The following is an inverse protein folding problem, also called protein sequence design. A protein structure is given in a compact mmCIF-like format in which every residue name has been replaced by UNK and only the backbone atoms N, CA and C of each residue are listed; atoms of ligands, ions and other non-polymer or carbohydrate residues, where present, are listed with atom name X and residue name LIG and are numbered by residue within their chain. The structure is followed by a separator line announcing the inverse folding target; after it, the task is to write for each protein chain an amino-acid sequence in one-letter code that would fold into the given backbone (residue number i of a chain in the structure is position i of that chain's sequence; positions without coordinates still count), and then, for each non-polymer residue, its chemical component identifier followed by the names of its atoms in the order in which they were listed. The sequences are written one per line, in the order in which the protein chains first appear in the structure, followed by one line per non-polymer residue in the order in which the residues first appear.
data_IF_627178003651
#
_entry.id   IF_627178003651
#
_cell.length_a   1.000
_cell.length_b   1.000
_cell.length_c   1.000
_cell.angle_alpha   90.00
_cell.angle_beta   90.00
_cell.angle_gamma   90.00
#
_symmetry.space_group_name_H-M   'P 1'
#
loop_
_entity.id
_entity.type
_entity.pdbx_description
1 polymer ?
#
# COMPACT_ATOMS: atom_id res chain seq x y z
N UNK A 1 5.04 -6.92 35.31
CA UNK A 1 3.41 -7.33 35.06
C UNK A 1 3.55 -7.82 33.64
N UNK A 2 4.11 -8.76 32.82
CA UNK A 2 4.29 -9.44 31.54
C UNK A 2 2.46 -9.39 31.58
N UNK A 3 2.09 -8.37 30.28
CA UNK A 3 0.92 -8.18 29.65
C UNK A 3 1.02 -9.61 28.79
N UNK A 4 -0.19 -10.26 28.93
CA UNK A 4 -0.32 -11.39 27.97
C UNK A 4 -0.50 -10.59 26.41
N UNK A 5 0.49 -10.98 25.87
CA UNK A 5 0.33 -10.55 24.29
C UNK A 5 -1.06 -11.01 23.64
N UNK A 6 -1.50 -11.69 23.96
CA UNK A 6 -2.77 -12.48 23.24
C UNK A 6 -3.94 -11.31 23.78
N UNK A 7 -3.94 -10.26 24.45
CA UNK A 7 -5.02 -9.17 24.21
C UNK A 7 -4.94 -8.21 23.07
N UNK A 8 -4.14 -8.33 22.76
CA UNK A 8 -4.43 -6.94 21.37
C UNK A 8 -5.23 -7.17 20.30
N UNK A 9 -6.19 -6.64 20.35
CA UNK A 9 -6.84 -7.18 19.06
C UNK A 9 -6.78 -6.02 17.72
N UNK A 10 -6.54 -6.14 16.56
CA UNK A 10 -6.65 -4.63 15.16
C UNK A 10 -7.56 -5.28 14.35
N UNK A 11 -8.07 -4.17 14.26
CA UNK A 11 -9.08 -4.41 13.41
C UNK A 11 -8.52 -3.81 11.52
N UNK A 12 -8.60 -4.77 10.57
CA UNK A 12 -8.18 -4.70 9.12
C UNK A 12 -8.94 -4.37 8.64
N UNK A 13 -9.45 -3.47 7.51
CA UNK A 13 -10.28 -2.55 6.90
C UNK A 13 -9.53 -2.98 5.25
N UNK A 14 -9.85 -3.96 4.37
CA UNK A 14 -8.95 -4.60 2.92
C UNK A 14 -8.03 -5.18 3.56
N UNK A 15 -8.41 -6.29 4.50
CA UNK A 15 -7.41 -7.51 4.35
C UNK A 15 -6.85 -8.39 3.44
N UNK A 16 -7.98 -8.45 2.71
CA UNK A 16 -8.23 -9.25 1.24
C UNK A 16 -7.15 -7.98 -0.06
N UNK A 17 -6.67 -7.24 0.46
CA UNK A 17 -5.64 -6.63 -0.61
C UNK A 17 -4.52 -6.45 -0.47
N UNK A 18 -3.40 -6.20 -1.35
CA UNK A 18 -1.86 -6.13 -0.98
C UNK A 18 -1.13 -5.93 0.16
N UNK A 19 -1.45 -4.08 0.79
CA UNK A 19 -1.52 -3.50 2.10
C UNK A 19 -2.32 -4.05 3.09
N UNK A 20 -3.17 -3.70 3.37
CA UNK A 20 -4.08 -4.74 3.88
C UNK A 20 -3.83 -5.96 4.92
N UNK A 21 -3.45 -6.74 3.71
CA UNK A 21 -3.48 -8.30 3.89
C UNK A 21 -2.09 -8.40 4.27
N UNK A 22 -0.73 -7.16 3.91
CA UNK A 22 1.03 -7.61 4.37
C UNK A 22 0.33 -7.16 6.00
N UNK A 23 -0.07 -5.96 5.92
CA UNK A 23 -0.16 -5.69 7.71
C UNK A 23 -0.77 -6.61 8.39
N UNK A 24 -2.11 -7.40 7.73
CA UNK A 24 -2.49 -8.15 8.66
C UNK A 24 -1.88 -9.77 9.37
N UNK A 25 -1.03 -9.79 7.89
CA UNK A 25 -0.03 -10.85 8.05
C UNK A 25 0.95 -10.77 9.27
N UNK A 26 1.36 -9.71 8.85
CA UNK A 26 2.39 -8.92 10.30
C UNK A 26 2.15 -8.89 11.56
N UNK A 27 1.00 -8.29 11.59
CA UNK A 27 0.24 -8.62 12.70
C UNK A 27 -0.07 -9.80 13.82
N UNK A 28 -0.43 -10.37 12.87
CA UNK A 28 -0.22 -11.98 13.54
C UNK A 28 0.81 -12.81 13.87
N UNK A 29 1.68 -12.60 13.09
CA UNK A 29 3.06 -12.82 13.52
C UNK A 29 3.44 -12.19 14.63
N UNK A 30 3.17 -11.26 14.73
CA UNK A 30 3.58 -9.96 16.18
C UNK A 30 2.79 -10.41 17.37
N UNK A 31 1.41 -11.63 16.95
CA UNK A 31 0.49 -12.49 18.46
C UNK A 31 -0.58 -11.66 18.38
N UNK A 32 -0.65 -10.53 17.76
CA UNK A 32 -2.16 -9.93 17.43
C UNK A 32 -3.01 -10.80 17.19
N UNK A 33 -4.35 -10.45 17.83
CA UNK A 33 -5.49 -11.17 17.02
C UNK A 33 -5.92 -9.96 16.32
N UNK A 34 -6.33 -10.13 14.84
CA UNK A 34 -6.84 -9.54 13.75
C UNK A 34 -7.92 -10.37 13.42
N UNK A 35 -8.73 -9.07 13.03
CA UNK A 35 -9.94 -9.03 12.93
C UNK A 35 -10.21 -7.88 11.56
N UNK A 36 -10.80 -9.30 10.75
CA UNK A 36 -10.83 -8.99 8.73
C UNK A 36 -12.47 -8.49 8.41
N UNK A 37 -12.46 -6.99 8.72
CA UNK A 37 -13.97 -6.74 7.86
C UNK A 37 -13.89 -6.90 6.17
N UNK A 38 -15.29 -7.71 6.26
CA UNK A 38 -15.44 -7.80 4.62
C UNK A 38 -16.86 -7.80 4.00
N UNK A 39 -17.05 -7.86 3.14
CA UNK A 39 -18.79 -8.51 3.01
C UNK A 39 -19.17 -9.67 2.88
N UNK A 40 -18.37 -10.29 2.04
CA UNK A 40 -18.48 -11.87 2.07
C UNK A 40 -17.17 -12.37 2.75
N UNK A 41 -17.18 -12.87 4.27
CA UNK A 41 -16.42 -13.18 5.20
C UNK A 41 -16.11 -14.74 5.10
N UNK A 42 -16.82 -15.53 4.54
CA UNK A 42 -16.47 -16.98 4.01
C UNK A 42 -16.04 -17.01 2.75
N UNK A 43 -16.22 -16.12 1.99
CA UNK A 43 -15.80 -16.35 0.17
C UNK A 43 -14.04 -15.54 0.77
N UNK A 44 -13.84 -14.52 1.70
CA UNK A 44 -12.99 -13.97 2.00
C UNK A 44 -11.87 -15.06 3.28
N UNK A 45 -12.53 -15.70 3.86
CA UNK A 45 -11.72 -17.22 4.73
C UNK A 45 -10.88 -18.18 3.55
N UNK A 46 -11.82 -18.29 2.75
CA UNK A 46 -11.69 -19.68 1.67
C UNK A 46 -10.34 -18.77 1.03
N UNK A 47 -10.57 -18.11 0.46
CA UNK A 47 -9.48 -17.42 -1.01
C UNK A 47 -8.35 -16.62 0.20
N UNK A 48 -8.24 -16.39 1.25
CA UNK A 48 -6.99 -15.37 1.90
C UNK A 48 -5.38 -16.32 1.91
N UNK A 49 -6.14 -17.61 2.31
CA UNK A 49 -4.95 -18.23 2.69
C UNK A 49 -4.41 -17.77 4.20
N UNK A 50 -5.00 -17.69 4.74
CA UNK A 50 -4.82 -16.67 6.24
C UNK A 50 -5.60 -17.16 7.61
N UNK A 51 -5.29 -18.85 7.96
CA UNK A 51 -5.99 -18.71 8.99
C UNK A 51 -6.04 -18.52 10.22
N UNK A 52 -5.41 -17.35 10.92
CA UNK A 52 -5.29 -16.62 12.07
C UNK A 52 -5.98 -15.68 11.78
N UNK A 53 -6.57 -15.20 10.82
CA UNK A 53 -7.70 -14.21 10.65
C UNK A 53 -9.36 -14.16 11.12
N UNK A 54 -9.61 -13.24 12.18
CA UNK A 54 -10.90 -13.11 12.41
C UNK A 54 -11.98 -12.89 11.76
N UNK A 55 -12.51 -13.74 10.18
CA UNK A 55 -12.98 -12.74 9.50
C UNK A 55 -14.82 -12.76 9.84
N UNK A 56 -15.23 -10.82 9.82
CA UNK A 56 -16.41 -10.72 10.38
C UNK A 56 -17.15 -10.05 9.11
N UNK A 57 -18.85 -10.24 8.90
CA UNK A 57 -19.18 -9.10 8.10
C UNK A 57 -19.22 -7.75 8.36
N UNK A 58 -19.25 -6.97 7.32
CA UNK A 58 -20.14 -5.94 6.92
C UNK A 58 -18.83 -5.02 6.05
N UNK A 59 -19.48 -4.02 5.71
CA UNK A 59 -19.47 -3.02 4.75
C UNK A 59 -18.61 -1.74 5.26
N UNK A 60 -17.65 -1.77 4.50
CA UNK A 60 -16.60 -0.52 5.01
C UNK A 60 -17.36 0.73 4.70
N UNK A 61 -17.86 1.03 4.18
CA UNK A 61 -19.18 2.18 3.94
C UNK A 61 -20.17 2.62 4.79
N UNK A 62 -20.67 1.80 5.59
CA UNK A 62 -21.65 1.36 6.80
C UNK A 62 -20.80 1.75 8.05
N UNK A 63 -20.92 2.96 8.47
CA UNK A 63 -20.66 3.08 9.92
C UNK A 63 -20.70 2.01 11.20
N UNK A 64 -22.14 2.07 11.13
CA UNK A 64 -22.07 0.95 12.09
C UNK A 64 -21.53 -0.48 12.29
N UNK A 65 -21.12 -0.65 10.69
CA UNK A 65 -20.41 -2.05 10.97
C UNK A 65 -19.20 -1.72 11.05
N UNK A 66 -18.49 -1.28 10.73
CA UNK A 66 -17.67 -0.83 11.08
C UNK A 66 -16.61 -0.71 12.68
N UNK A 67 -17.36 0.28 12.96
CA UNK A 67 -17.84 0.45 14.49
C UNK A 67 -18.08 -0.61 15.41
N UNK A 68 -19.22 -1.70 14.91
CA UNK A 68 -19.27 -2.93 15.75
C UNK A 68 -18.03 -3.95 15.15
N UNK A 69 -17.46 -3.84 14.26
CA UNK A 69 -16.49 -4.82 14.07
C UNK A 69 -14.97 -4.28 14.74
N UNK A 70 -14.85 -3.03 15.00
CA UNK A 70 -13.70 -2.28 16.18
C UNK A 70 -13.71 -2.36 17.29
N UNK A 71 -15.04 -3.34 17.89
CA UNK A 71 -14.95 -3.28 19.28
C UNK A 71 -14.05 -3.91 19.92
N UNK A 72 -13.58 -3.55 21.38
CA UNK A 72 -12.09 -3.78 21.85
C UNK A 72 -10.97 -4.08 20.89
N UNK A 73 -11.36 -3.06 19.61
CA UNK A 73 -9.69 -3.13 18.88
C UNK A 73 -9.09 -1.73 19.63
N UNK A 74 -7.54 -2.03 19.67
CA UNK A 74 -6.22 -1.09 20.23
C UNK A 74 -5.89 -0.51 19.10
N UNK A 75 -5.69 -0.82 17.31
CA UNK A 75 -5.04 -0.69 16.58
C UNK A 75 -6.63 -0.70 15.25
N UNK A 76 -6.62 0.23 14.21
CA UNK A 76 -7.28 0.03 13.38
C UNK A 76 -6.52 0.22 11.82
N UNK A 77 -6.84 -0.68 11.38
CA UNK A 77 -5.85 -0.40 9.91
C UNK A 77 -6.81 -0.29 8.71
N UNK A 78 -6.41 1.16 8.26
CA UNK A 78 -7.33 1.30 6.63
C UNK A 78 -6.76 1.21 5.64
N UNK A 79 -6.41 0.16 5.30
CA UNK A 79 -5.84 -0.39 3.51
C UNK A 79 -6.88 -0.53 2.64
N UNK A 80 -8.51 -0.19 2.89
CA UNK A 80 -9.40 -0.55 1.70
C UNK A 80 -9.08 0.78 0.53
N UNK A 81 -8.95 0.02 -1.03
CA UNK A 81 -8.69 0.26 -1.77
C UNK A 81 -9.61 0.17 -3.40
N UNK A 82 -10.46 1.13 -3.65
CA UNK A 82 -11.42 0.13 -4.50
C UNK A 82 -10.65 -0.33 -6.10
N UNK A 83 -11.26 -1.35 -6.14
CA UNK A 83 -10.18 -2.23 -7.49
C UNK A 83 -10.31 -1.55 -8.85
N UNK A 84 -9.05 -1.38 -9.23
CA UNK A 84 -9.20 -0.80 -10.63
C UNK A 84 -9.93 1.08 -10.55
N UNK A 85 -9.38 1.48 -9.39
CA UNK A 85 -9.46 3.00 -9.32
C UNK A 85 -11.52 3.35 -9.19
N UNK A 86 -12.65 2.36 -9.31
CA UNK A 86 -13.66 2.69 -9.85
C UNK A 86 -14.09 3.17 -9.20
N UNK A 87 -14.98 4.38 -9.42
CA UNK A 87 -15.87 5.30 -8.19
C UNK A 87 -14.68 5.36 -6.81
N UNK A 88 -13.56 5.78 -7.51
CA UNK A 88 -12.36 6.72 -6.33
C UNK A 88 -13.34 7.41 -5.41
N UNK A 89 -13.86 8.88 -6.22
CA UNK A 89 -14.13 9.85 -5.36
C UNK A 89 -15.58 9.81 -4.20
N UNK A 90 -16.20 8.53 -4.94
CA UNK A 90 -17.49 8.06 -4.07
C UNK A 90 -17.38 7.37 -3.10
N UNK A 91 -16.35 6.07 -2.98
CA UNK A 91 -15.85 5.55 -2.22
C UNK A 91 -14.88 6.19 -0.76
N UNK A 92 -13.88 6.79 -1.39
CA UNK A 92 -13.22 6.73 -0.50
C UNK A 92 -13.20 7.12 1.03
N UNK A 93 -13.96 8.62 0.63
CA UNK A 93 -13.63 9.26 1.58
C UNK A 93 -15.25 8.56 2.50
N UNK A 94 -15.91 8.07 2.14
CA UNK A 94 -17.24 7.30 2.83
C UNK A 94 -16.79 6.99 3.70
N UNK A 95 -15.79 5.52 3.06
CA UNK A 95 -15.08 4.22 3.98
C UNK A 95 -13.93 4.73 5.08
N UNK A 96 -13.40 6.58 4.98
CA UNK A 96 -12.26 6.57 5.73
C UNK A 96 -13.55 7.41 7.35
N UNK A 97 -14.27 8.17 6.86
CA UNK A 97 -15.16 8.74 7.43
C UNK A 97 -15.65 7.51 8.45
N UNK A 98 -16.09 6.00 8.20
CA UNK A 98 -16.29 4.87 8.94
C UNK A 98 -15.28 4.12 10.04
N UNK A 99 -14.37 4.67 9.22
CA UNK A 99 -13.06 4.00 9.95
C UNK A 99 -12.40 5.11 11.23
N UNK A 100 -12.74 6.77 10.88
CA UNK A 100 -12.37 7.42 12.03
C UNK A 100 -13.56 7.12 12.91
N UNK A 101 -14.72 7.17 12.92
CA UNK A 101 -15.83 6.73 13.26
C UNK A 101 -15.65 5.72 14.63
N UNK A 102 -15.41 4.54 13.83
CA UNK A 102 -15.15 3.70 14.80
C UNK A 102 -13.80 3.55 15.70
N UNK A 103 -12.65 3.87 14.85
CA UNK A 103 -11.37 3.81 15.66
C UNK A 103 -11.15 5.02 17.02
N UNK A 104 -12.49 6.14 16.89
CA UNK A 104 -12.81 6.93 17.98
C UNK A 104 -13.78 6.23 19.18
N UNK A 105 -14.75 5.32 18.69
CA UNK A 105 -15.26 4.37 19.31
C UNK A 105 -14.85 3.45 19.71
N UNK A 106 -13.44 2.63 19.60
CA UNK A 106 -13.19 1.96 19.80
C UNK A 106 -11.57 2.44 21.08
N UNK A 107 -11.35 3.62 20.95
CA UNK A 107 -10.30 4.40 21.66
C UNK A 107 -9.26 3.67 20.74
N UNK A 108 -8.82 3.15 19.61
CA UNK A 108 -7.91 2.55 18.71
C UNK A 108 -7.01 4.04 17.94
N UNK A 109 -5.60 3.33 18.00
CA UNK A 109 -5.22 4.20 16.95
C UNK A 109 -5.54 3.71 15.37
N UNK A 110 -5.77 4.51 14.91
CA UNK A 110 -5.90 4.92 13.28
C UNK A 110 -4.57 4.52 12.34
N UNK A 111 -4.12 3.25 11.34
CA UNK A 111 -3.14 3.52 10.71
C UNK A 111 -3.88 3.46 9.41
N UNK A 112 -3.08 4.83 8.59
CA UNK A 112 -3.03 4.65 7.40
C UNK A 112 -1.90 4.85 6.40
N UNK A 113 -2.16 4.00 5.26
CA UNK A 113 -1.30 3.89 4.04
C UNK A 113 -0.83 5.68 3.35
N UNK A 114 -0.38 6.20 3.20
CA UNK A 114 -0.21 7.32 2.46
C UNK A 114 -0.20 6.86 1.27
N UNK A 115 0.55 7.72 0.18
CA UNK A 115 0.63 7.88 -1.02
C UNK A 115 1.66 9.13 -1.47
N UNK A 116 2.34 9.10 -2.87
CA UNK A 116 3.10 9.89 -3.33
C UNK A 116 1.77 11.10 -3.98
N UNK A 117 1.03 10.76 -4.13
CA UNK A 117 -0.43 11.58 -5.21
C UNK A 117 -0.76 12.93 -4.51
N UNK A 118 -0.64 13.09 -2.70
CA UNK A 118 -0.56 13.87 -2.51
C UNK A 118 0.25 15.40 -3.15
N UNK A 119 1.14 14.94 -3.97
CA UNK A 119 2.32 16.09 -3.86
C UNK A 119 2.55 16.32 -5.53
N UNK A 120 2.47 17.68 -5.68
CA UNK A 120 2.82 18.18 -7.17
C UNK A 120 3.88 18.42 -7.94
N UNK A 121 4.41 19.23 -8.90
CA UNK A 121 5.40 19.53 -9.30
C UNK A 121 6.83 20.63 -8.37
N UNK A 122 5.76 21.12 -7.67
CA UNK A 122 6.87 21.83 -7.09
C UNK A 122 7.28 21.60 -5.52
N UNK A 123 7.08 20.16 -5.28
CA UNK A 123 7.69 19.18 -4.02
C UNK A 123 8.58 18.38 -5.03
N UNK A 124 8.84 17.99 -6.12
CA UNK A 124 9.92 17.39 -6.80
C UNK A 124 11.07 17.80 -6.49
N UNK A 125 11.92 17.15 -6.71
CA UNK A 125 12.29 15.22 -6.89
C UNK A 125 12.01 14.92 -5.28
N UNK A 126 12.38 15.79 -4.38
CA UNK A 126 12.62 15.42 -3.05
C UNK A 126 11.81 15.61 -2.16
N UNK A 127 10.59 14.73 -1.99
CA UNK A 127 9.44 14.81 -0.54
C UNK A 127 10.23 14.82 0.94
N UNK A 128 9.19 16.07 1.26
CA UNK A 128 9.61 15.60 2.06
C UNK A 128 8.38 16.06 3.42
N UNK A 129 7.65 15.30 4.50
CA UNK A 129 6.55 14.60 5.08
C UNK A 129 5.88 16.25 5.25
N UNK A 130 6.01 17.21 5.57
CA UNK A 130 5.83 18.82 6.05
C UNK A 130 5.89 19.82 4.63
N UNK A 131 6.18 19.03 3.05
CA UNK A 131 6.31 19.51 1.90
C UNK A 131 5.04 19.92 1.70
N UNK A 132 4.88 20.77 0.62
CA UNK A 132 3.49 21.79 -0.18
C UNK A 132 3.16 20.14 -0.38
N UNK A 133 1.37 20.20 -0.64
CA UNK A 133 0.78 19.22 -1.02
C UNK A 133 -0.35 19.95 -1.97
N UNK A 134 0.19 20.30 -3.11
CA UNK A 134 -0.64 20.71 -4.41
C UNK A 134 -0.75 20.16 -5.48
N UNK A 135 -0.90 18.63 -5.16
CA UNK A 135 -1.48 17.63 -6.45
C UNK A 135 -2.45 18.24 -7.72
N UNK A 136 -1.94 17.52 -8.50
CA UNK A 136 -2.50 18.13 -10.02
C UNK A 136 -3.37 17.24 -10.59
N UNK A 137 -3.49 16.26 -9.66
CA UNK A 137 -4.60 14.95 -10.16
C UNK A 137 -5.97 15.45 -9.11
N UNK A 138 -6.79 14.60 -9.37
CA UNK A 138 -8.22 14.16 -8.54
C UNK A 138 -7.93 13.36 -7.08
N UNK A 139 -7.24 12.23 -8.00
CA UNK A 139 -6.55 11.05 -6.22
C UNK A 139 -6.00 11.98 -5.49
N UNK A 140 -5.13 12.78 -6.14
CA UNK A 140 -4.40 13.82 -4.84
C UNK A 140 -5.17 14.70 -4.17
N UNK A 141 -6.05 15.29 -4.66
CA UNK A 141 -7.17 16.41 -3.75
C UNK A 141 -7.87 15.47 -3.31
N UNK A 142 -8.33 14.14 -3.33
CA UNK A 142 -8.82 13.18 -2.80
C UNK A 142 -8.06 12.39 -1.50
N UNK A 143 -6.59 12.40 -1.75
CA UNK A 143 -5.81 11.92 -0.54
C UNK A 143 -5.19 13.03 0.31
N UNK A 144 -5.23 14.24 -0.31
CA UNK A 144 -5.07 15.55 1.05
C UNK A 144 -6.47 15.57 1.57
N UNK A 145 -7.51 15.82 0.98
CA UNK A 145 -8.83 15.48 1.79
C UNK A 145 -9.06 14.33 2.67
N UNK A 146 -8.50 13.48 3.00
CA UNK A 146 -8.18 12.31 3.53
C UNK A 146 -7.52 12.44 4.61
N UNK A 147 -6.19 12.88 4.53
CA UNK A 147 -5.35 13.58 5.54
C UNK A 147 -5.83 14.42 6.44
N UNK A 148 -6.41 15.59 5.72
CA UNK A 148 -6.42 16.32 6.55
C UNK A 148 -7.98 16.28 7.35
N UNK A 149 -8.84 15.31 6.66
CA UNK A 149 -9.46 14.85 7.91
C UNK A 149 -9.34 13.80 8.95
N UNK A 150 -8.26 13.12 8.73
CA UNK A 150 -7.39 12.18 9.78
C UNK A 150 -6.90 13.26 10.63
N UNK A 151 -5.99 14.33 9.98
CA UNK A 151 -5.74 15.57 10.95
C UNK A 151 -6.93 16.06 12.12
N UNK A 152 -7.71 16.45 11.25
CA UNK A 152 -9.13 16.95 11.66
C UNK A 152 -9.56 15.78 13.09
N UNK A 153 -9.40 14.82 12.67
CA UNK A 153 -9.81 13.81 13.96
C UNK A 153 -9.05 13.61 15.09
N UNK A 154 -7.64 13.84 14.75
CA UNK A 154 -6.87 14.01 15.54
C UNK A 154 -6.58 15.34 16.54
N UNK A 155 -6.93 16.36 15.90
CA UNK A 155 -7.08 17.30 16.81
C UNK A 155 -8.39 17.40 17.70
N UNK A 156 -9.52 16.42 17.58
CA UNK A 156 -10.12 15.53 17.92
C UNK A 156 -10.19 14.59 18.76
N UNK A 157 -8.86 14.31 19.30
CA UNK A 157 -8.55 13.05 20.36
C UNK A 157 -7.96 12.11 19.63
N UNK A 158 -8.42 11.60 18.34
CA UNK A 158 -7.92 10.32 17.78
C UNK A 158 -6.67 10.32 17.38
N UNK A 159 -5.90 9.23 17.81
CA UNK A 159 -4.43 8.76 17.74
C UNK A 159 -4.47 8.52 16.04
N UNK A 160 -3.67 8.97 15.15
CA UNK A 160 -3.22 8.69 13.71
C UNK A 160 -1.55 8.55 13.79
N UNK A 161 -1.40 7.58 12.60
CA UNK A 161 -0.12 7.38 11.95
C UNK A 161 -0.42 6.67 10.81
N UNK A 162 -0.27 8.01 10.27
CA UNK A 162 0.13 7.72 8.62
C UNK A 162 1.90 7.44 8.08
N UNK A 163 1.72 6.53 7.21
CA UNK A 163 2.98 5.91 6.42
C UNK A 163 3.06 6.65 4.65
N UNK A 164 3.96 7.68 4.38
CA UNK A 164 3.49 7.65 2.84
C UNK A 164 4.59 6.68 1.91
N UNK A 165 4.17 6.15 1.21
CA UNK A 165 5.55 5.17 0.37
C UNK A 165 4.93 5.18 -0.93
N UNK A 166 5.93 5.05 -1.55
CA UNK A 166 5.79 4.80 -3.64
C UNK A 166 4.79 3.90 -3.95
N UNK A 167 4.94 3.26 -5.29
CA UNK A 167 4.42 2.47 -5.70
C UNK A 167 4.68 0.85 -5.17
N UNK A 168 3.06 0.49 -4.46
CA UNK A 168 3.37 -1.04 -3.82
C UNK A 168 3.80 -2.19 -4.68
N UNK A 169 4.46 -3.26 -4.37
CA UNK A 169 4.71 -4.41 -4.96
C UNK A 169 4.95 -5.72 -4.18
N UNK A 170 5.29 -6.94 -4.38
CA UNK A 170 5.36 -8.08 -3.34
C UNK A 170 4.31 -9.06 -3.73
N UNK A 171 4.62 -10.17 -3.01
CA UNK A 171 4.10 -11.78 -3.43
C UNK A 171 2.43 -11.62 -3.64
N UNK A 172 1.76 -10.72 -2.82
CA UNK A 172 0.21 -10.64 -3.18
C UNK A 172 -0.17 -9.00 -3.51
N UNK A 173 0.68 -8.67 -4.37
CA UNK A 173 0.01 -7.72 -5.08
C UNK A 173 -1.16 -7.91 -6.22
N UNK A 174 -1.71 -6.92 -5.77
CA UNK A 174 -2.91 -6.73 -6.95
C UNK A 174 -3.28 -5.77 -7.63
N UNK A 175 -4.24 -6.19 -8.59
CA UNK A 175 -4.53 -5.18 -9.84
C UNK A 175 -4.03 -4.28 -10.09
N UNK A 176 -4.15 -3.30 -8.53
CA UNK A 176 -4.18 -1.76 -8.33
C UNK A 176 -2.60 -1.55 -8.75
N UNK A 177 -1.51 -2.42 -8.63
CA UNK A 177 -0.38 -2.52 -8.07
C UNK A 177 0.22 -2.36 -10.09
N UNK A 178 0.92 -1.37 -9.98
CA UNK A 178 1.98 -1.23 -11.49
C UNK A 178 3.05 -2.73 -11.77
N UNK A 179 3.27 -2.88 -10.59
CA UNK A 179 3.93 -4.19 -10.97
C UNK A 179 3.00 -5.42 -11.40
N UNK A 180 2.11 -5.75 -11.11
CA UNK A 180 0.84 -7.10 -10.99
C UNK A 180 -0.11 -6.49 -12.11
N UNK A 181 0.19 -5.10 -12.88
CA UNK A 181 -0.76 -4.83 -13.54
C UNK A 181 -0.39 -4.33 -14.89
N UNK A 182 0.93 -3.76 -14.83
CA UNK A 182 1.25 -2.61 -16.04
C UNK A 182 2.67 -3.82 -16.19
N UNK A 183 3.54 -4.01 -15.12
CA UNK A 183 5.00 -4.50 -15.93
C UNK A 183 5.06 -5.99 -16.16
N UNK A 184 4.76 -6.89 -15.42
CA UNK A 184 4.22 -8.23 -15.01
C UNK A 184 3.41 -8.48 -15.59
N UNK A 185 2.92 -10.15 -16.26
CA UNK A 185 1.61 -10.72 -16.88
C UNK A 185 1.47 -11.78 -15.59
N UNK A 186 0.82 -11.75 -14.54
CA UNK A 186 0.96 -12.72 -13.65
C UNK A 186 0.23 -13.93 -14.68
N UNK A 187 0.56 -15.02 -14.04
CA UNK A 187 0.43 -16.30 -14.28
C UNK A 187 1.35 -16.99 -15.53
N UNK A 188 2.24 -16.33 -15.82
CA UNK A 188 3.14 -16.27 -17.09
C UNK A 188 4.36 -16.07 -16.77
N UNK A 189 5.49 -16.79 -17.11
CA UNK A 189 6.70 -16.66 -17.52
C UNK A 189 7.45 -15.12 -17.51
N UNK A 190 7.79 -14.87 -17.03
CA UNK A 190 8.68 -13.03 -17.68
C UNK A 190 9.64 -13.35 -18.60
N UNK A 191 8.98 -12.74 -19.47
CA UNK A 191 10.04 -13.10 -20.98
C UNK A 191 10.15 -11.57 -21.39
N UNK A 192 9.46 -10.43 -20.48
CA UNK A 192 9.79 -8.79 -21.31
C UNK A 192 8.52 -8.07 -19.66
N UNK A 193 9.47 -6.66 -19.63
CA UNK A 193 8.86 -5.72 -18.96
C UNK A 193 8.29 -4.58 -19.93
N UNK A 194 6.52 -3.97 -19.81
CA UNK A 194 6.27 -3.05 -20.29
C UNK A 194 6.26 -1.47 -19.31
N UNK A 195 7.25 -0.89 -19.38
CA UNK A 195 7.81 -0.15 -18.52
C UNK A 195 6.81 1.49 -18.77
N UNK A 196 6.16 2.02 -18.03
CA UNK A 196 5.88 3.33 -17.80
C UNK A 196 5.86 4.73 -18.57
N UNK A 197 7.24 4.43 -18.08
CA UNK A 197 8.44 5.87 -17.87
C UNK A 197 9.54 5.86 -18.81
N UNK A 198 10.28 6.59 -18.83
CA UNK A 198 11.77 6.85 -19.30
C UNK A 198 12.82 5.71 -18.25
N UNK A 199 13.57 4.88 -18.96
CA UNK A 199 14.31 3.98 -18.16
C UNK A 199 15.26 4.60 -16.73
N UNK A 200 15.82 5.75 -17.52
CA UNK A 200 16.38 6.16 -16.85
C UNK A 200 16.32 7.50 -15.43
N UNK A 201 14.97 7.48 -15.53
CA UNK A 201 14.04 8.06 -14.58
C UNK A 201 14.46 7.19 -13.00
N UNK A 202 14.40 7.65 -11.51
CA UNK A 202 14.19 7.27 -10.29
C UNK A 202 12.50 7.49 -10.42
N UNK A 203 12.33 6.25 -9.62
CA UNK A 203 10.86 5.64 -9.41
C UNK A 203 11.12 5.34 -7.77
N UNK A 204 9.92 5.55 -6.92
CA UNK A 204 10.51 4.79 -5.59
C UNK A 204 9.11 4.23 -5.35
N UNK A 205 9.20 2.79 -5.49
CA UNK A 205 8.68 1.24 -5.08
C UNK A 205 9.03 0.51 -4.02
N UNK A 206 7.62 0.57 -3.53
CA UNK A 206 7.86 -0.14 -1.76
C UNK A 206 7.57 -1.20 -1.56
N UNK A 207 8.22 -2.16 -1.21
CA UNK A 207 8.02 -3.61 -0.82
C UNK A 207 6.73 -3.77 0.23
N UNK A 208 5.65 -4.48 0.13
CA UNK A 208 4.23 -4.41 0.67
C UNK A 208 4.66 -5.16 2.06
N UNK A 209 6.00 -6.10 2.16
CA UNK A 209 6.13 -6.26 3.32
C UNK A 209 6.87 -5.66 4.31
N UNK A 210 8.33 -5.00 3.75
CA UNK A 210 8.37 -3.58 4.47
C UNK A 210 8.02 -2.90 4.99
N UNK A 211 6.98 -2.18 4.06
CA UNK A 211 5.90 -1.19 4.42
C UNK A 211 5.23 -1.69 5.85
N UNK A 212 4.59 -3.17 5.94
CA UNK A 212 3.63 -3.57 6.83
C UNK A 212 4.74 -3.53 8.12
N UNK A 213 5.89 -4.07 8.29
CA UNK A 213 6.86 -3.70 9.15
C UNK A 213 7.17 -3.09 9.48
N UNK A 214 7.29 -1.51 8.68
CA UNK A 214 7.27 -0.46 8.99
C UNK A 214 5.87 -0.08 9.98
N UNK A 215 4.77 0.15 9.18
CA UNK A 215 3.32 0.44 10.00
C UNK A 215 3.10 0.22 11.40
N UNK A 216 3.85 -1.25 11.10
CA UNK A 216 3.00 -2.30 12.69
C UNK A 216 4.11 -1.68 13.74
N UNK A 217 6.01 -1.68 13.23
CA UNK A 217 6.48 -1.33 13.99
C UNK A 217 6.23 0.00 14.83
N UNK A 218 5.75 0.66 14.12
CA UNK A 218 5.55 2.43 14.42
C UNK A 218 4.05 2.17 15.36
N UNK A 219 3.07 1.20 14.50
CA UNK A 219 1.98 1.28 15.83
C UNK A 219 2.37 0.80 16.79
N UNK A 220 2.85 0.15 17.30
CA UNK A 220 3.84 -0.50 18.72
C UNK A 220 4.29 0.41 19.75
N UNK A 221 4.94 1.54 19.03
CA UNK A 221 5.57 2.47 20.00
C UNK A 221 4.67 3.25 20.85
N UNK A 222 4.57 3.58 22.26
CA UNK A 222 3.86 4.17 23.46
C UNK A 222 4.36 5.72 22.95
N UNK A 223 5.68 5.62 22.38
CA UNK A 223 6.29 7.32 22.70
C UNK A 223 5.46 8.42 21.12
N UNK A 224 5.19 8.13 20.37
CA UNK A 224 3.89 8.65 19.29
C UNK A 224 3.66 9.31 19.27
N UNK A 225 3.41 10.46 19.11
CA UNK A 225 2.64 11.88 19.24
C UNK A 225 1.00 11.50 18.46
N UNK A 226 0.09 11.83 18.89
CA UNK A 226 -1.21 11.76 18.15
C UNK A 226 -1.44 12.08 17.15
N UNK A 227 -0.64 12.39 16.18
CA UNK A 227 -0.70 12.63 14.93
C UNK A 227 0.74 12.53 14.45
N UNK A 228 1.26 11.51 13.59
CA UNK A 228 2.36 11.23 13.47
C UNK A 228 1.95 11.16 11.11
N UNK A 229 2.98 11.60 11.08
CA UNK A 229 3.54 11.12 9.14
C UNK A 229 4.83 10.77 8.89
N UNK A 230 4.98 9.52 8.65
CA UNK A 230 6.21 9.09 8.20
C UNK A 230 6.37 9.03 6.47
N UNK A 231 7.55 9.19 6.15
CA UNK A 231 8.25 8.86 4.87
C UNK A 231 8.44 7.68 4.52
N UNK A 232 8.52 6.46 3.88
CA UNK A 232 9.41 5.36 3.59
C UNK A 232 9.88 5.54 2.22
N UNK A 233 11.17 5.83 2.04
CA UNK A 233 11.86 5.48 0.89
C UNK A 233 11.55 4.46 -0.43
N UNK A 234 11.71 3.11 0.48
CA UNK A 234 11.71 2.02 -0.02
C UNK A 234 12.89 1.84 -1.09
N UNK A 235 12.38 0.88 -2.06
CA UNK A 235 13.65 0.83 -3.42
C UNK A 235 13.34 2.20 -4.22
N UNK A 236 14.12 3.22 -4.02
CA UNK A 236 14.28 4.11 -5.53
C UNK A 236 15.41 3.91 -6.16
N UNK A 237 15.32 3.72 -7.29
CA UNK A 237 15.75 3.13 -8.25
C UNK A 237 15.15 3.30 -10.07
N UNK A 238 16.00 3.27 -10.62
CA UNK A 238 15.37 3.95 -12.23
C UNK A 238 15.15 2.49 -12.41
N UNK A 239 14.05 2.40 -14.18
CA UNK A 239 13.81 1.55 -14.52
C UNK A 239 15.17 0.54 -15.35
N UNK A 240 16.19 0.88 -15.45
CA UNK A 240 17.02 0.20 -15.92
C UNK A 240 17.38 -0.32 -14.35
N UNK A 241 17.74 -0.14 -13.63
CA UNK A 241 18.01 -0.92 -12.03
C UNK A 241 17.19 -2.08 -12.09
N UNK A 242 15.90 -1.64 -11.98
CA UNK A 242 14.67 -2.34 -12.03
C UNK A 242 14.76 -3.76 -12.76
N UNK A 243 14.80 -3.49 -14.23
CA UNK A 243 14.66 -4.17 -15.03
C UNK A 243 15.92 -5.09 -15.40
N UNK A 244 16.95 -4.31 -14.84
CA UNK A 244 18.18 -5.54 -14.81
C UNK A 244 18.34 -6.51 -13.18
N UNK A 245 17.63 -6.05 -12.43
CA UNK A 245 17.00 -6.83 -10.78
C UNK A 245 16.03 -8.09 -11.69
N UNK A 246 15.32 -7.33 -11.92
CA UNK A 246 14.20 -8.54 -12.75
C UNK A 246 14.98 -9.21 -13.21
N UNK A 247 15.61 -8.94 -14.46
CA UNK A 247 16.41 -9.96 -15.30
C UNK A 247 17.42 -11.15 -14.61
N UNK A 248 17.85 -10.83 -13.44
CA UNK A 248 18.82 -11.06 -12.55
C UNK A 248 17.97 -12.37 -12.07
N UNK A 249 16.84 -12.25 -11.12
CA UNK A 249 15.74 -13.16 -10.53
C UNK A 249 14.98 -14.25 -11.43
N UNK A 250 14.54 -13.57 -13.09
CA UNK A 250 14.28 -14.91 -13.99
C UNK A 250 15.65 -15.30 -14.51
N UNK A 251 16.48 -15.38 -14.23
CA UNK A 251 17.97 -16.23 -14.99
C UNK A 251 18.01 -15.87 -16.16
N UNK A 252 17.47 -15.34 -16.51
CA UNK A 252 17.12 -14.81 -18.55
C UNK A 252 17.43 -12.87 -18.49
N UNK A 253 17.65 -12.42 -19.84
CA UNK A 253 17.85 -10.56 -20.52
C UNK A 253 15.99 -10.58 -20.85
N UNK A 254 15.50 -9.90 -20.09
CA UNK A 254 14.43 -8.91 -20.29
C UNK A 254 14.43 -8.31 -21.12
N UNK A 255 13.23 -8.65 -22.62
CA UNK A 255 12.83 -6.99 -23.24
C UNK A 255 11.81 -6.17 -22.57
N UNK A 256 11.97 -5.35 -23.28
CA UNK A 256 11.28 -4.21 -22.62
C UNK A 256 10.62 -3.29 -23.59
N UNK A 257 9.54 -2.34 -23.41
CA UNK A 257 8.67 -2.06 -24.11
C UNK A 257 8.15 -0.88 -23.34
N UNK A 258 7.50 0.12 -24.16
CA UNK A 258 6.87 1.45 -23.40
C UNK A 258 5.43 1.16 -23.58
N UNK A 259 4.78 1.44 -22.14
CA UNK A 259 3.66 1.65 -22.37
C UNK A 259 3.16 2.31 -23.51
N UNK A 260 1.95 2.10 -24.22
CA UNK A 260 1.44 2.83 -25.06
C UNK A 260 0.31 3.45 -25.17
N UNK A 261 1.07 4.99 -24.61
CA UNK A 261 0.00 5.64 -23.92
C UNK A 261 -0.87 6.47 -24.83
N UNK A 262 -0.70 6.46 -26.19
CA UNK A 262 -1.19 7.33 -27.21
C UNK A 262 -2.46 6.27 -27.18
N UNK A 263 -2.23 5.00 -27.47
CA UNK A 263 -3.66 4.00 -27.24
C UNK A 263 -4.42 4.05 -25.53
N UNK A 264 -3.51 4.32 -24.91
CA UNK A 264 -4.69 4.41 -23.66
C UNK A 264 -5.36 5.75 -23.59
N UNK A 265 -4.98 6.62 -24.26
CA UNK A 265 -5.06 7.82 -24.45
C UNK A 265 -6.81 8.21 -24.98
N UNK A 266 -6.50 7.17 -26.47
CA UNK A 266 -7.93 7.12 -27.25
C UNK A 266 -8.67 6.29 -26.42
N UNK A 267 -8.39 5.07 -25.54
CA UNK A 267 -9.41 4.42 -24.51
C UNK A 267 -10.05 4.92 -23.56
N UNK A 268 -9.62 5.96 -22.98
CA UNK A 268 -9.21 6.58 -21.87
C UNK A 268 -11.22 7.31 -21.74
N UNK A 269 -11.26 7.94 -22.57
CA UNK A 269 -13.16 8.53 -22.57
C UNK A 269 -13.72 7.35 -21.87
N UNK A 270 -13.43 6.25 -23.00
CA UNK A 270 -14.29 4.82 -22.36
C UNK A 270 -14.46 4.32 -21.45
N UNK A 271 -13.22 4.32 -20.92
CA UNK A 271 -12.90 3.03 -20.20
C UNK A 271 -12.29 4.07 -18.47
N UNK A 272 -12.84 4.29 -17.28
CA UNK A 272 -12.67 4.40 -16.28
C UNK A 272 -11.09 4.16 -15.62
N UNK A 273 -10.66 2.81 -15.80
CA UNK A 273 -9.34 2.54 -15.44
C UNK A 273 -8.04 3.23 -16.37
N UNK A 274 -8.12 3.18 -17.56
CA UNK A 274 -7.76 4.08 -18.70
C UNK A 274 -7.46 5.59 -18.53
N UNK A 275 -8.75 6.06 -17.95
CA UNK A 275 -8.79 7.57 -17.47
C UNK A 275 -7.89 7.73 -16.46
N UNK A 276 -8.05 7.08 -15.46
CA UNK A 276 -7.43 6.78 -14.19
C UNK A 276 -5.91 6.40 -14.07
N UNK A 277 -5.51 5.73 -14.74
CA UNK A 277 -4.23 5.45 -15.43
C UNK A 277 -3.36 6.80 -15.58
N UNK A 278 -4.07 7.21 -16.66
CA UNK A 278 -3.17 8.56 -16.92
C UNK A 278 -2.96 9.55 -15.97
N UNK A 279 -3.60 10.31 -15.01
CA UNK A 279 -4.00 10.68 -14.18
C UNK A 279 -2.25 10.75 -13.78
N UNK A 280 -2.23 9.28 -13.38
CA UNK A 280 -0.60 8.80 -12.72
C UNK A 280 0.34 8.99 -13.37
N UNK A 281 0.63 9.40 -14.71
CA UNK A 281 1.36 9.58 -15.93
C UNK A 281 2.99 10.37 -15.64
N UNK A 282 2.13 11.23 -14.86
CA UNK A 282 3.27 12.63 -14.16
C UNK A 282 4.42 11.83 -13.39
N UNK A 283 4.09 10.91 -12.77
CA UNK A 283 4.80 10.56 -11.62
C UNK A 283 5.49 9.52 -12.83
N UNK A 284 5.71 9.35 -13.71
CA UNK A 284 6.76 8.61 -14.27
C UNK A 284 7.50 9.42 -15.55
N UNK A 285 7.26 10.59 -15.24
CA UNK A 285 8.12 11.66 -16.23
C UNK A 285 9.07 12.38 -15.21
N UNK A 286 9.26 12.44 -14.08
CA UNK A 286 10.24 12.93 -12.84
C UNK A 286 10.58 12.16 -11.70
N UNK A 287 11.43 12.26 -11.58
CA UNK A 287 11.70 11.38 -10.18
C UNK A 287 11.18 11.83 -9.11
N UNK A 288 10.62 10.92 -8.15
CA UNK A 288 9.96 11.23 -7.18
C UNK A 288 10.55 10.67 -6.16
N UNK A 289 10.88 10.78 -4.78
CA UNK A 289 12.04 10.25 -3.89
C UNK A 289 11.35 10.34 -2.72
N UNK A 290 10.98 9.72 -1.56
CA UNK A 290 10.80 10.22 -0.54
C UNK A 290 11.88 10.20 0.37
N UNK A 291 11.88 11.27 1.18
CA UNK A 291 13.15 11.27 1.87
C UNK A 291 12.42 10.77 3.06
N UNK A 292 13.42 9.83 3.96
CA UNK A 292 13.11 9.18 4.89
C UNK A 292 13.87 9.79 6.77
N UNK A 293 14.40 10.33 6.30
CA UNK A 293 15.32 10.79 7.79
C UNK A 293 14.32 10.81 9.08
N UNK A 294 12.94 10.98 9.11
CA UNK A 294 12.27 11.41 10.02
C UNK A 294 12.16 9.59 10.48
N UNK A 295 11.71 8.67 9.68
CA UNK A 295 11.59 7.39 9.51
C UNK A 295 12.51 6.88 10.49
N UNK A 296 13.87 6.80 9.77
CA UNK A 296 15.34 6.79 10.46
C UNK A 296 15.18 6.72 11.75
N UNK A 297 15.30 8.46 12.01
CA UNK A 297 15.51 8.75 13.73
C UNK A 297 14.93 8.24 14.21
N UNK A 298 13.04 7.44 13.53
CA UNK A 298 12.35 7.20 14.61
C UNK A 298 12.31 5.71 15.22
N UNK A 299 13.53 4.97 14.15
CA UNK A 299 13.23 3.04 14.12
C UNK A 299 14.93 2.81 13.68
N UNK A 300 15.74 3.81 13.60
CA UNK A 300 17.23 3.37 13.53
C UNK A 300 17.73 3.21 12.46
N UNK A 301 17.08 2.54 11.82
CA UNK A 301 16.87 1.94 10.15
C UNK A 301 15.36 1.85 9.94
N UNK A 302 15.13 2.08 8.12
CA UNK A 302 13.90 1.69 7.86
C UNK A 302 13.90 0.36 7.23
N UNK A 303 13.00 -0.39 7.58
CA UNK A 303 13.01 -2.00 6.97
C UNK A 303 12.77 -1.85 5.80
N UNK A 304 14.03 -3.13 5.45
CA UNK A 304 14.58 -3.35 3.98
C UNK A 304 14.85 -4.49 3.66
N UNK A 305 14.20 -5.41 2.84
CA UNK A 305 14.78 -5.95 2.14
C UNK A 305 15.53 -6.21 0.75
N UNK A 306 15.92 -6.48 0.72
CA UNK A 306 17.21 -6.73 -0.93
C UNK A 306 16.09 -6.82 -2.28
N UNK A 307 16.25 -5.90 -3.50
CA UNK A 307 15.43 -5.71 -3.86
C UNK A 307 15.19 -7.03 -4.91
N UNK A 308 16.43 -7.94 -5.23
CA UNK A 308 16.64 -9.32 -6.02
C UNK A 308 15.77 -10.56 -4.80
N UNK A 309 15.62 -10.33 -3.24
CA UNK A 309 14.93 -10.90 -2.87
C UNK A 309 13.76 -10.07 -2.73
N UNK A 310 12.87 -9.12 -2.71
CA UNK A 310 11.59 -8.87 -2.82
C UNK A 310 10.91 -9.07 -4.31
N UNK A 311 11.73 -9.11 -5.11
CA UNK A 311 11.32 -9.33 -6.36
C UNK A 311 11.43 -10.76 -6.88
N UNK A 312 12.09 -11.38 -6.56
CA UNK A 312 11.60 -13.19 -6.23
C UNK A 312 10.45 -13.41 -5.39
N UNK A 313 10.59 -12.76 -3.96
CA UNK A 313 8.92 -13.41 -3.72
C UNK A 313 7.98 -12.63 -4.62
N UNK A 314 8.03 -11.59 -4.88
CA UNK A 314 6.75 -10.76 -5.89
C UNK A 314 6.60 -11.68 -7.17
N UNK A 315 7.84 -11.95 -7.75
CA UNK A 315 7.44 -13.12 -9.01
C UNK A 315 7.15 -14.52 -8.95
N UNK A 316 7.25 -14.98 -8.09
CA UNK A 316 6.86 -16.15 -6.85
C UNK A 316 5.42 -15.75 -6.86
N UNK A 317 5.49 -14.94 -5.85
CA UNK A 317 3.47 -14.88 -5.84
C UNK A 317 2.72 -14.28 -6.75
N UNK A 318 3.57 -13.90 -7.85
CA UNK A 318 2.44 -13.80 -9.29
C UNK A 318 2.11 -15.11 -10.32
N UNK A 319 3.39 -15.94 -10.01
CA UNK A 319 3.88 -17.44 -11.07
C UNK A 319 4.07 -16.58 -11.66
N UNK A 320 5.00 -15.59 -12.05
CA UNK A 320 5.85 -15.41 -12.98
C UNK A 320 7.34 -15.85 -12.85
N UNK A 321 7.84 -16.35 -12.36
CA UNK A 321 9.10 -17.28 -12.23
C UNK A 321 8.29 -18.45 -12.83
N UNK A 322 9.94 -18.91 -13.52
CA UNK A 322 10.10 -20.07 -14.53
C UNK A 322 9.86 -21.65 -13.50
N UNK A 323 9.17 -22.29 -13.48
CA UNK A 323 9.65 -23.51 -12.41
C UNK A 323 10.16 -24.28 -12.01
N UNK A 324 11.60 -23.91 -12.38
CA UNK A 324 12.93 -24.27 -12.03
C UNK A 324 13.82 -23.09 -10.56
N UNK A 325 12.96 -21.87 -11.22
CA UNK A 325 13.47 -20.43 -10.18
C UNK A 325 12.57 -20.98 -9.05
N UNK A 326 11.68 -21.29 -8.86
CA UNK A 326 10.42 -22.08 -8.04
C UNK A 326 10.96 -22.87 -6.58
N UNK A 327 11.51 -23.65 -7.05
CA UNK A 327 12.64 -24.55 -6.04
C UNK A 327 13.77 -24.12 -5.56
N UNK A 328 14.35 -22.90 -5.21
CA UNK A 328 15.11 -22.42 -4.41
C UNK A 328 14.68 -21.37 -3.47
N UNK A 329 13.25 -21.38 -3.72
CA UNK A 329 12.62 -20.00 -2.87
C UNK A 329 11.80 -20.37 -1.74
N UNK A 330 11.37 -22.07 -2.02
CA UNK A 330 10.67 -23.03 -0.76
C UNK A 330 12.07 -23.76 0.76
#
# INVERSE_FOLDING_TARGET
MISNNNDRLALVIGATGGIGGAVADRLLAGGWRVRALNRDPETARRNSGRPGLEWVKGDAMMEADVVAAAQGASLLVHGANPAGYKNWAGLQMPMLKSAIAAAKAAGARLVFPGTVYNYGPDAFPNLIEDGPQHPLTRKGAIRVQMEDALKAASDDGLKVLIVRAGDFFGPKSTANSWMASGLVKPGKPLAGVMYPGPLAIAHSWAYLPDVAETMVTLAERDDLADFEVFHMAGHTVTGETLVAAMSRVAGRRLSVSRLPWLEIHAIAPFNETMREMLEMRYLWETPVLLDNARLTARLGAEPHTPIDEALRETLAGLNALPAAATRLAA
#
